data_IF_511392989910
#
_entry.id   IF_511392989910
#
_cell.length_a   1.000
_cell.length_b   1.000
_cell.length_c   1.000
_cell.angle_alpha   90.00
_cell.angle_beta   90.00
_cell.angle_gamma   90.00
#
_symmetry.space_group_name_H-M   'P 1'
#
loop_
_entity.id
_entity.type
_entity.pdbx_description
1 polymer ?
#
# COMPACT_ATOMS: atom_id res chain seq x y z
N UNK A 1 -9.07 -21.44 5.92
CA UNK A 1 -8.52 -21.09 4.48
C UNK A 1 -7.56 -19.68 4.78
N UNK A 2 -6.67 -19.88 4.13
CA UNK A 2 -5.12 -18.42 4.44
C UNK A 2 -5.32 -17.81 3.73
N UNK A 3 -5.27 -16.17 3.84
CA UNK A 3 -4.78 -14.78 3.20
C UNK A 3 -3.51 -14.07 3.38
N UNK A 4 -2.76 -14.25 2.75
CA UNK A 4 -1.18 -13.60 3.39
C UNK A 4 -1.55 -12.09 2.55
N UNK A 5 -2.30 -11.51 1.94
CA UNK A 5 -1.56 -10.04 1.51
C UNK A 5 -3.10 -9.68 1.56
N UNK A 6 -3.25 -8.52 2.31
CA UNK A 6 -4.28 -7.64 2.58
C UNK A 6 -4.22 -6.43 3.20
N UNK A 7 -4.88 -5.13 2.92
CA UNK A 7 -4.95 -3.76 3.32
C UNK A 7 -5.93 -3.75 3.75
N UNK A 8 -5.79 -2.78 4.53
CA UNK A 8 -6.75 -1.77 5.37
C UNK A 8 -6.80 -0.40 4.95
N UNK A 9 -7.84 0.71 5.97
CA UNK A 9 -7.61 2.11 5.48
C UNK A 9 -6.62 2.82 6.32
N UNK A 10 -5.56 2.01 6.54
CA UNK A 10 -4.65 2.55 6.92
C UNK A 10 -3.35 2.38 5.74
N UNK A 11 -3.70 2.24 4.50
CA UNK A 11 -3.23 2.26 3.17
C UNK A 11 -4.34 2.31 2.04
N UNK A 12 -4.33 1.52 1.60
CA UNK A 12 -5.10 1.63 0.30
C UNK A 12 -6.34 0.44 0.16
N UNK A 13 -6.68 0.09 1.41
CA UNK A 13 -7.90 -0.92 1.27
C UNK A 13 -8.85 0.11 1.67
N UNK A 14 -10.06 -0.84 1.91
CA UNK A 14 -11.39 0.20 1.88
C UNK A 14 -12.29 -0.21 3.39
N UNK A 15 -11.56 -1.43 3.74
CA UNK A 15 -12.03 -2.05 4.85
C UNK A 15 -11.20 -1.09 6.51
N UNK A 16 -11.68 -0.96 7.37
CA UNK A 16 -10.51 -0.81 8.76
C UNK A 16 -10.18 -1.95 9.57
N UNK A 17 -8.83 -1.65 9.62
CA UNK A 17 -8.09 -3.04 10.32
C UNK A 17 -8.83 -3.65 10.96
N UNK A 18 -9.94 -3.03 11.94
CA UNK A 18 -10.92 -4.14 12.61
C UNK A 18 -12.19 -4.84 12.20
N UNK A 19 -12.73 -4.06 10.94
CA UNK A 19 -13.73 -4.56 10.07
C UNK A 19 -13.46 -5.41 9.36
N UNK A 20 -12.03 -5.27 9.02
CA UNK A 20 -11.43 -6.41 7.65
C UNK A 20 -10.98 -7.64 8.50
N UNK A 21 -10.48 -7.69 9.67
CA UNK A 21 -10.46 -8.82 10.46
C UNK A 21 -12.06 -9.57 10.75
N UNK A 22 -12.90 -8.76 11.28
CA UNK A 22 -14.29 -9.72 11.26
C UNK A 22 -14.73 -10.21 10.13
N UNK A 23 -14.31 -9.35 8.90
CA UNK A 23 -14.76 -9.66 7.63
C UNK A 23 -14.22 -11.20 6.95
N UNK A 24 -13.01 -11.18 7.47
CA UNK A 24 -12.15 -12.47 7.30
C UNK A 24 -12.86 -13.53 7.73
N UNK A 25 -13.45 -13.64 9.36
CA UNK A 25 -13.64 -14.37 10.14
C UNK A 25 -15.21 -15.08 10.12
N UNK A 26 -15.87 -13.96 9.51
CA UNK A 26 -17.30 -14.70 8.71
C UNK A 26 -16.95 -14.84 7.59
N UNK A 27 -15.83 -14.91 7.02
CA UNK A 27 -15.74 -15.87 5.07
C UNK A 27 -14.89 -17.13 5.55
N UNK A 28 -15.15 -17.27 6.59
CA UNK A 28 -13.89 -18.73 7.15
C UNK A 28 -12.69 -18.84 6.60
N UNK A 29 -11.87 -17.38 7.04
CA UNK A 29 -10.54 -17.39 6.72
C UNK A 29 -10.11 -17.59 8.36
N UNK A 30 -8.91 -18.05 8.46
CA UNK A 30 -8.45 -18.99 9.40
C UNK A 30 -7.29 -18.11 10.17
N UNK A 31 -6.62 -17.37 8.86
CA UNK A 31 -5.51 -17.05 9.02
C UNK A 31 -5.15 -16.10 8.21
N UNK A 32 -5.20 -14.93 8.58
CA UNK A 32 -5.02 -13.40 7.81
C UNK A 32 -3.89 -12.82 8.00
N UNK A 33 -3.56 -12.59 6.87
CA UNK A 33 -2.02 -11.20 7.04
C UNK A 33 -2.55 -9.45 7.14
N UNK A 34 -2.13 -8.55 7.30
CA UNK A 34 -1.88 -7.16 7.35
C UNK A 34 -1.01 -6.30 6.78
N UNK A 35 -1.04 -6.33 5.43
CA UNK A 35 0.14 -6.16 5.17
C UNK A 35 -0.02 -4.26 4.33
N UNK A 36 -0.35 -3.45 5.15
CA UNK A 36 -0.85 -2.30 4.28
C UNK A 36 0.59 -2.04 4.20
N UNK A 37 0.68 -1.03 3.08
CA UNK A 37 2.01 -0.61 2.30
C UNK A 37 2.62 0.32 2.95
N UNK A 38 3.75 0.11 3.02
CA UNK A 38 4.85 1.00 3.85
C UNK A 38 4.40 1.63 5.16
N UNK A 39 3.42 0.39 6.10
CA UNK A 39 2.65 1.14 7.55
C UNK A 39 2.57 -0.27 7.83
N UNK A 40 2.87 -0.03 9.51
CA UNK A 40 2.53 -0.80 10.20
C UNK A 40 0.98 -0.11 11.36
N UNK A 41 0.41 0.54 11.17
CA UNK A 41 -0.37 1.61 11.97
C UNK A 41 -1.33 0.80 12.29
N UNK A 42 -1.80 0.14 11.14
CA UNK A 42 -2.81 -1.01 11.36
C UNK A 42 -2.96 -2.34 12.20
N UNK A 43 -2.14 -2.39 12.70
CA UNK A 43 -1.38 -3.58 13.66
C UNK A 43 -2.04 -3.68 15.09
N UNK A 44 -2.46 -2.99 15.69
CA UNK A 44 -2.97 -2.55 17.22
C UNK A 44 -4.81 -2.55 16.95
N UNK A 45 -5.20 -2.52 16.27
CA UNK A 45 -6.95 -2.09 16.09
C UNK A 45 -6.63 -3.87 15.50
N UNK A 46 -5.95 -4.47 14.62
CA UNK A 46 -6.27 -5.80 13.89
C UNK A 46 -6.00 -6.39 15.01
N UNK A 47 -5.60 -6.63 16.57
CA UNK A 47 -5.13 -7.71 16.73
C UNK A 47 -5.90 -7.32 17.84
N UNK A 48 -6.83 -6.43 18.23
CA UNK A 48 -7.60 -6.20 18.96
C UNK A 48 -8.85 -6.84 18.53
N UNK A 49 -9.67 -7.22 17.43
CA UNK A 49 -10.35 -7.76 16.86
C UNK A 49 -10.48 -9.63 16.60
N UNK A 50 -9.47 -9.66 16.82
CA UNK A 50 -9.10 -11.47 16.97
C UNK A 50 -9.96 -11.99 17.72
N UNK A 51 -10.51 -13.57 17.29
CA UNK A 51 -11.16 -14.26 18.19
C UNK A 51 -10.39 -16.01 18.54
N UNK A 52 -10.99 -16.41 19.70
CA UNK A 52 -10.17 -17.61 19.39
C UNK A 52 -9.89 -18.48 18.25
N UNK A 53 -8.79 -19.35 17.71
CA UNK A 53 -8.76 -20.10 16.32
C UNK A 53 -8.70 -19.16 15.62
N UNK A 54 -8.46 -17.79 15.22
CA UNK A 54 -8.31 -16.96 14.34
C UNK A 54 -6.27 -16.35 14.46
N UNK A 55 -5.56 -16.90 13.35
CA UNK A 55 -3.86 -16.38 13.19
C UNK A 55 -3.79 -14.94 12.57
N UNK A 56 -3.23 -14.27 12.90
CA UNK A 56 -3.43 -12.60 13.05
C UNK A 56 -1.60 -12.87 12.16
N UNK A 57 -1.56 -12.61 11.14
CA UNK A 57 0.15 -12.66 10.27
C UNK A 57 0.47 -10.96 10.29
N UNK A 58 1.09 -10.39 11.24
CA UNK A 58 1.52 -8.78 11.25
C UNK A 58 2.33 -8.56 9.65
N UNK A 59 2.51 -7.85 9.31
CA UNK A 59 3.44 -7.46 8.42
C UNK A 59 3.21 -6.02 7.59
N UNK A 60 4.22 -5.69 6.88
CA UNK A 60 4.24 -4.53 5.75
C UNK A 60 4.37 -4.82 4.23
N UNK A 61 3.29 -4.30 3.58
CA UNK A 61 3.80 -4.48 2.27
C UNK A 61 5.02 -2.87 1.62
N UNK A 62 6.23 -3.71 1.50
CA UNK A 62 7.26 -2.18 1.27
C UNK A 62 7.05 -2.09 0.02
N UNK A 63 6.93 -1.51 -0.37
CA UNK A 63 7.28 -0.60 -1.88
C UNK A 63 8.74 -0.41 -2.40
N UNK A 64 9.19 -1.07 -2.91
CA UNK A 64 10.45 -0.97 -3.76
C UNK A 64 10.94 -0.90 -5.17
N UNK A 65 12.30 -0.39 -5.20
CA UNK A 65 12.35 0.27 -6.85
C UNK A 65 13.58 -0.49 -7.09
N UNK A 66 13.85 -1.08 -8.05
CA UNK A 66 15.15 -1.95 -8.08
C UNK A 66 16.05 -0.88 -8.73
N UNK A 67 17.32 -1.20 -8.96
CA UNK A 67 18.04 -0.54 -9.53
C UNK A 67 18.20 0.07 -10.88
N UNK A 68 17.30 -0.82 -11.83
CA UNK A 68 17.13 -0.80 -13.19
C UNK A 68 15.78 0.38 -13.31
N UNK A 69 15.30 0.94 -12.36
CA UNK A 69 14.11 1.14 -11.94
C UNK A 69 12.83 0.67 -11.86
N UNK A 70 12.69 -0.81 -12.09
CA UNK A 70 11.72 -1.17 -11.63
C UNK A 70 11.08 -1.53 -10.25
N UNK A 71 9.58 -1.36 -10.05
CA UNK A 71 8.95 -1.04 -8.93
C UNK A 71 8.75 -2.53 -8.70
N UNK A 72 8.90 -2.92 -7.69
CA UNK A 72 8.74 -4.55 -6.99
C UNK A 72 7.99 -4.09 -6.10
N UNK A 73 6.96 -4.79 -4.82
CA UNK A 73 6.64 -4.95 -3.54
C UNK A 73 6.85 -6.37 -3.03
N UNK A 74 7.71 -5.65 -1.40
CA UNK A 74 8.00 -6.79 -0.75
C UNK A 74 7.36 -6.83 0.44
N UNK A 75 6.53 -8.61 0.59
CA UNK A 75 5.81 -8.83 2.12
C UNK A 75 6.98 -8.93 2.80
N UNK A 76 6.62 -8.31 4.07
CA UNK A 76 7.34 -8.72 5.36
C UNK A 76 6.76 -8.99 6.15
N UNK A 77 6.79 -10.32 6.73
CA UNK A 77 5.92 -11.14 7.26
C UNK A 77 6.18 -11.16 8.60
N UNK A 78 5.84 -11.09 9.57
CA UNK A 78 6.14 -11.14 10.99
C UNK A 78 7.56 -10.77 11.71
N UNK A 79 7.67 -9.54 11.23
CA UNK A 79 9.08 -8.85 11.61
C UNK A 79 8.48 -8.12 12.98
N UNK A 80 9.53 -7.67 13.42
CA UNK A 80 9.69 -6.84 15.01
C UNK A 80 9.17 -5.41 14.82
N UNK A 81 7.97 -5.10 14.64
CA UNK A 81 7.02 -3.73 14.70
C UNK A 81 7.80 -2.90 15.49
N UNK A 82 8.64 -2.95 16.42
CA UNK A 82 9.00 -2.05 17.53
C UNK A 82 11.05 -1.75 17.15
N UNK A 83 11.51 -2.86 15.81
CA UNK A 83 12.48 -2.43 15.20
C UNK A 83 12.79 -1.07 14.57
N UNK A 84 13.64 -0.28 15.30
CA UNK A 84 13.99 1.49 14.45
C UNK A 84 14.39 1.31 13.42
N UNK A 85 15.04 0.55 12.74
CA UNK A 85 15.49 0.13 11.25
C UNK A 85 14.41 -0.02 10.34
N UNK A 86 13.66 -0.70 10.58
CA UNK A 86 12.45 -1.33 9.70
C UNK A 86 11.90 -0.34 10.26
N UNK A 87 11.15 0.86 11.00
CA UNK A 87 10.27 1.46 11.22
C UNK A 87 10.68 2.92 10.36
N UNK A 88 12.02 3.08 10.34
CA UNK A 88 12.59 4.05 9.55
C UNK A 88 12.55 3.81 7.82
N UNK A 89 12.76 2.59 7.83
CA UNK A 89 12.56 2.56 6.40
C UNK A 89 11.54 2.61 5.81
N UNK A 90 10.29 2.34 6.33
CA UNK A 90 8.99 2.71 6.65
C UNK A 90 8.41 3.60 6.22
N UNK A 91 8.64 4.67 7.29
CA UNK A 91 8.58 6.00 7.61
C UNK A 91 9.04 6.74 5.90
N UNK A 92 10.47 6.33 5.64
CA UNK A 92 11.42 7.21 4.56
C UNK A 92 10.54 6.96 3.40
N UNK A 93 10.11 5.60 3.24
CA UNK A 93 9.54 5.59 2.02
C UNK A 93 7.49 6.27 1.67
N UNK A 94 7.29 6.53 3.09
CA UNK A 94 6.25 7.24 3.12
C UNK A 94 6.21 8.50 2.75
N UNK A 95 7.44 9.03 3.16
CA UNK A 95 7.50 10.49 2.96
C UNK A 95 8.17 11.06 1.50
N UNK A 96 8.52 10.20 0.61
CA UNK A 96 8.22 10.31 -0.44
C UNK A 96 7.12 10.61 -1.26
N UNK A 97 6.23 9.71 -0.62
CA UNK A 97 4.83 9.81 -1.98
C UNK A 97 4.04 10.69 -1.34
N UNK A 98 4.28 12.28 -1.30
CA UNK A 98 3.53 13.32 -0.65
C UNK A 98 3.88 14.07 -2.01
N UNK A 99 5.18 14.06 -2.05
CA UNK A 99 5.91 14.83 -3.22
C UNK A 99 5.67 14.20 -4.78
N UNK A 100 6.03 12.74 -4.49
CA UNK A 100 5.50 12.15 -5.83
C UNK A 100 4.30 12.52 -6.58
N UNK A 101 3.10 12.11 -5.21
CA UNK A 101 1.49 12.44 -5.62
C UNK A 101 1.34 13.75 -5.86
N UNK A 102 1.67 14.74 -5.66
CA UNK A 102 1.80 16.27 -5.74
C UNK A 102 2.12 16.55 -7.36
N UNK A 103 3.35 15.67 -7.67
CA UNK A 103 4.08 15.61 -9.16
C UNK A 103 3.16 14.78 -9.92
N UNK A 104 2.46 14.29 -9.98
CA UNK A 104 1.51 13.44 -10.45
C UNK A 104 -0.06 14.09 -11.01
N UNK A 105 -0.34 14.61 -10.00
CA UNK A 105 -1.31 15.97 -9.67
C UNK A 105 -1.01 17.16 -10.69
N UNK A 106 0.03 17.44 -10.94
CA UNK A 106 0.55 18.62 -11.34
C UNK A 106 0.04 17.84 -13.02
N UNK A 107 1.21 17.02 -13.46
CA UNK A 107 1.28 16.69 -15.04
C UNK A 107 -0.25 16.35 -15.38
N UNK A 108 -1.16 15.83 -14.61
CA UNK A 108 -2.57 15.41 -14.68
C UNK A 108 -3.17 17.07 -15.37
N UNK A 109 -3.16 17.90 -14.17
CA UNK A 109 -3.49 19.16 -14.57
C UNK A 109 -3.19 20.06 -15.69
N UNK A 110 -2.09 19.91 -16.09
CA UNK A 110 -1.23 20.40 -17.25
C UNK A 110 -1.87 19.80 -18.39
N UNK A 111 -2.53 19.17 -18.40
CA UNK A 111 -3.00 18.43 -19.39
C UNK A 111 -4.25 18.82 -19.49
N UNK A 112 -5.09 19.29 -18.78
CA UNK A 112 -6.54 19.81 -18.43
C UNK A 112 -7.64 19.02 -17.52
N UNK A 113 -6.75 17.86 -16.71
CA UNK A 113 -7.37 16.90 -16.24
C UNK A 113 -8.07 17.87 -14.95
N UNK A 114 -9.08 18.43 -14.06
CA UNK A 114 -9.66 18.71 -13.00
C UNK A 114 -9.59 18.33 -11.71
N UNK A 115 -8.03 17.91 -11.17
CA UNK A 115 -7.81 17.42 -9.97
C UNK A 115 -7.01 17.36 -9.49
N UNK A 116 -7.02 17.91 -7.84
CA UNK A 116 -6.12 18.75 -7.15
C UNK A 116 -5.38 17.76 -5.80
N UNK A 117 -4.61 17.97 -5.59
CA UNK A 117 -4.06 17.42 -4.36
C UNK A 117 -5.05 17.31 -3.60
N UNK A 118 -5.92 18.21 -3.11
CA UNK A 118 -6.86 18.17 -1.95
C UNK A 118 -7.64 16.97 -2.35
N UNK A 119 -8.51 17.19 -3.45
CA UNK A 119 -9.18 15.88 -4.04
C UNK A 119 -8.74 14.55 -3.47
N UNK A 120 -7.22 14.35 -3.63
CA UNK A 120 -7.11 13.01 -3.25
C UNK A 120 -6.92 13.02 -1.73
N UNK A 121 -6.41 13.69 -0.94
CA UNK A 121 -6.61 13.88 0.46
C UNK A 121 -7.61 13.38 1.24
N UNK A 122 -9.14 14.18 0.40
CA UNK A 122 -10.05 13.94 0.71
C UNK A 122 -11.07 12.30 0.32
N UNK A 123 -10.28 11.36 -0.59
CA UNK A 123 -10.36 10.43 -1.04
C UNK A 123 -10.02 9.34 -0.49
N UNK A 124 -8.70 10.12 0.63
CA UNK A 124 -7.62 8.96 1.54
C UNK A 124 -8.59 9.16 2.59
N UNK A 125 -8.57 7.73 3.35
CA UNK A 125 -9.06 7.64 4.90
C UNK A 125 -8.34 8.32 5.85
N UNK A 126 -8.45 9.17 6.90
CA UNK A 126 -7.32 9.47 7.65
C UNK A 126 -6.17 9.17 7.96
N UNK A 127 -4.40 9.73 7.91
CA UNK A 127 -3.63 8.73 8.43
C UNK A 127 -3.12 7.60 7.86
N UNK A 128 -3.89 7.49 6.34
CA UNK A 128 -3.29 6.19 5.67
C UNK A 128 -2.46 6.74 4.63
N UNK A 129 -1.42 5.70 4.45
CA UNK A 129 -0.93 6.03 3.62
C UNK A 129 -0.81 6.27 1.82
N UNK A 130 -0.80 7.44 1.27
CA UNK A 130 -1.28 8.17 0.01
C UNK A 130 -0.57 7.00 -0.95
N UNK A 131 -1.31 7.20 -1.87
CA UNK A 131 -0.56 6.30 -3.22
C UNK A 131 -1.46 6.81 -4.08
N UNK A 132 -1.51 6.21 -5.55
CA UNK A 132 -2.20 6.26 -6.34
C UNK A 132 -3.61 5.42 -6.77
N UNK A 133 -3.77 4.63 -5.75
CA UNK A 133 -5.47 4.04 -5.83
C UNK A 133 -6.59 5.07 -5.29
N UNK A 134 -5.76 5.98 -4.36
CA UNK A 134 -6.44 7.06 -3.40
C UNK A 134 -7.09 8.19 -4.94
N UNK A 135 -5.45 8.43 -5.69
CA UNK A 135 -6.18 9.66 -7.13
C UNK A 135 -6.76 9.07 -7.66
N UNK A 136 -6.66 7.79 -8.09
CA UNK A 136 -8.14 6.82 -9.02
C UNK A 136 -9.06 7.34 -8.15
N UNK A 137 -9.24 7.20 -6.82
CA UNK A 137 -10.80 7.06 -6.32
C UNK A 137 -11.17 8.52 -6.28
N UNK A 138 -9.94 9.42 -6.28
CA UNK A 138 -10.44 11.13 -6.59
C UNK A 138 -11.03 11.23 -8.11
N UNK A 139 -10.33 10.60 -8.85
CA UNK A 139 -10.46 10.80 -10.53
C UNK A 139 -12.02 10.65 -10.48
N UNK A 140 -12.25 8.73 -9.80
CA UNK A 140 -13.72 8.52 -9.95
C UNK A 140 -14.44 9.59 -9.27
N UNK A 141 -14.43 10.29 -8.28
CA UNK A 141 -15.27 10.49 -7.59
C UNK A 141 -15.78 12.33 -7.78
N UNK A 142 -14.61 12.37 -9.08
CA UNK A 142 -14.71 13.93 -9.86
C UNK A 142 -15.70 13.26 -11.14
N UNK A 143 -16.19 12.07 -11.16
CA UNK A 143 -16.79 11.80 -12.39
C UNK A 143 -15.63 11.57 -13.69
N UNK A 144 -14.17 11.71 -13.67
CA UNK A 144 -13.46 11.84 -14.53
C UNK A 144 -12.92 10.50 -15.23
N UNK A 145 -13.12 9.17 -14.61
CA UNK A 145 -13.06 8.23 -14.98
C UNK A 145 -14.27 7.43 -14.14
N UNK A 146 -14.93 5.76 -14.39
CA UNK A 146 -16.11 5.55 -14.08
C UNK A 146 -15.37 4.16 -13.21
N UNK A 147 -14.36 4.21 -13.03
CA UNK A 147 -13.48 2.91 -11.78
C UNK A 147 -12.28 3.21 -11.65
N UNK A 148 -11.84 2.50 -10.22
CA UNK A 148 -10.20 2.44 -9.99
C UNK A 148 -9.41 1.71 -11.47
N UNK A 149 -9.96 1.06 -11.71
CA UNK A 149 -9.58 -0.09 -12.96
C UNK A 149 -9.00 0.97 -13.84
N UNK A 150 -10.39 1.44 -14.72
CA UNK A 150 -10.01 2.37 -15.65
C UNK A 150 -9.21 3.42 -15.58
N UNK A 151 -8.86 4.03 -14.54
CA UNK A 151 -8.15 4.75 -13.85
C UNK A 151 -6.71 4.08 -14.01
N UNK A 152 -6.44 3.01 -13.61
CA UNK A 152 -4.81 2.18 -13.49
C UNK A 152 -4.77 1.80 -15.12
N UNK A 153 -5.56 1.61 -15.72
CA UNK A 153 -5.45 1.50 -17.05
C UNK A 153 -5.16 3.03 -18.28
N UNK A 154 -5.77 3.65 -18.34
CA UNK A 154 -5.51 4.91 -18.97
C UNK A 154 -5.01 5.98 -18.03
N UNK A 155 -4.62 5.90 -17.01
CA UNK A 155 -3.74 7.61 -16.51
C UNK A 155 -2.78 6.92 -15.38
N UNK A 156 -2.86 6.46 -14.55
CA UNK A 156 -2.25 5.44 -13.90
C UNK A 156 -1.14 4.78 -14.03
N UNK A 157 -0.89 4.00 -14.78
CA UNK A 157 -0.13 2.83 -14.99
C UNK A 157 1.28 3.02 -15.12
N UNK A 158 2.25 2.05 -15.57
CA UNK A 158 3.60 2.91 -15.18
C UNK A 158 4.17 3.38 -16.38
N UNK A 159 3.49 3.04 -17.53
CA UNK A 159 3.87 3.70 -18.84
C UNK A 159 3.16 4.58 -18.99
N UNK A 160 2.46 5.43 -18.52
CA UNK A 160 1.57 6.90 -18.41
C UNK A 160 2.39 8.05 -18.40
N UNK A 161 2.57 8.65 -18.77
CA UNK A 161 2.81 9.96 -18.80
C UNK A 161 2.76 10.72 -17.58
N UNK A 162 1.74 10.36 -16.88
CA UNK A 162 1.47 11.17 -15.65
C UNK A 162 2.25 10.02 -14.45
N UNK A 163 3.17 8.91 -14.97
CA UNK A 163 3.47 8.20 -13.93
C UNK A 163 4.62 8.75 -13.17
N UNK A 164 5.18 8.99 -11.75
CA UNK A 164 6.29 9.74 -11.09
C UNK A 164 6.83 8.78 -10.38
N UNK A 165 8.00 7.91 -10.47
CA UNK A 165 8.57 7.40 -9.46
C UNK A 165 8.68 7.96 -8.20
N UNK A 166 9.41 7.09 -7.12
CA UNK A 166 9.61 7.77 -5.70
C UNK A 166 11.17 7.15 -5.28
N UNK A 167 11.72 7.83 -4.95
CA UNK A 167 13.36 7.04 -3.88
C UNK A 167 12.56 5.66 -3.14
N UNK A 168 12.40 4.78 -2.99
CA UNK A 168 12.30 3.40 -2.51
C UNK A 168 13.54 2.95 -2.12
N UNK A 169 13.51 1.92 -1.12
CA UNK A 169 14.59 0.87 -1.36
C UNK A 169 14.69 -0.02 -1.94
N UNK A 170 16.28 -0.93 -2.39
CA UNK A 170 15.94 -1.78 -3.30
C UNK A 170 15.29 -3.04 -2.59
N UNK A 171 14.85 -4.00 -3.38
CA UNK A 171 14.47 -5.38 -2.34
C UNK A 171 15.40 -5.98 -1.93
N UNK A 172 16.93 -5.82 -2.47
CA UNK A 172 18.01 -6.39 -1.09
C UNK A 172 17.93 -5.71 0.03
N UNK A 173 17.58 -4.28 0.54
CA UNK A 173 17.84 -3.83 1.42
C UNK A 173 16.31 -3.72 2.35
N UNK A 174 15.31 -4.23 1.48
CA UNK A 174 14.09 -4.61 2.69
C UNK A 174 14.30 -5.86 2.80
N UNK A 175 14.90 -7.09 1.84
CA UNK A 175 15.20 -8.27 2.15
C UNK A 175 15.80 -8.54 3.56
N UNK A 176 16.99 -7.26 3.73
CA UNK A 176 17.88 -7.50 4.68
C UNK A 176 17.46 -6.60 6.02
N UNK A 177 16.60 -5.54 5.93
CA UNK A 177 16.10 -4.64 7.12
C UNK A 177 14.63 -5.98 7.51
N UNK A 178 14.07 -6.72 6.88
CA UNK A 178 12.63 -7.80 7.56
C UNK A 178 13.66 -8.72 8.42
N UNK A 179 14.36 -9.23 7.23
CA UNK A 179 15.41 -10.49 8.53
C UNK A 179 15.86 -9.61 9.51
N UNK A 180 16.51 -8.50 9.59
CA UNK A 180 17.12 -8.14 10.75
C UNK A 180 16.09 -8.04 11.98
N UNK A 181 14.91 -7.56 11.49
CA UNK A 181 13.86 -7.37 11.96
C UNK A 181 13.08 -8.76 12.59
N UNK A 182 13.67 -9.69 12.43
CA UNK A 182 13.51 -10.99 12.55
C UNK A 182 12.35 -11.60 11.85
N UNK A 183 11.66 -11.14 10.47
CA UNK A 183 10.84 -11.42 9.52
C UNK A 183 11.08 -12.75 8.80
N UNK A 184 9.95 -12.53 7.95
CA UNK A 184 10.12 -13.15 6.45
C UNK A 184 9.51 -12.46 5.66
N UNK A 185 10.75 -12.25 4.41
CA UNK A 185 10.47 -11.45 3.07
C UNK A 185 9.87 -12.37 2.05
N UNK A 186 9.18 -12.04 1.26
CA UNK A 186 8.08 -12.69 0.26
C UNK A 186 8.23 -11.39 -1.03
N UNK A 187 8.20 -11.74 -2.49
CA UNK A 187 8.34 -11.11 -3.79
C UNK A 187 6.34 -11.25 -3.59
N UNK A 188 6.00 -9.87 -3.68
CA UNK A 188 4.97 -9.65 -4.02
C UNK A 188 4.19 -9.94 -5.06
N UNK A 189 3.20 -10.62 -5.66
CA UNK A 189 2.69 -10.65 -6.87
C UNK A 189 3.50 -10.50 -8.30
N UNK A 190 4.53 -11.44 -8.54
CA UNK A 190 6.09 -11.01 -8.87
C UNK A 190 5.64 -10.99 -10.38
N UNK A 191 4.46 -11.10 -11.08
CA UNK A 191 3.69 -11.45 -12.34
C UNK A 191 2.78 -9.95 -12.81
N UNK A 192 3.00 -8.86 -11.59
CA UNK A 192 1.65 -8.06 -12.20
C UNK A 192 2.08 -7.26 -13.12
N UNK A 193 3.27 -7.12 -13.67
CA UNK A 193 3.25 -6.82 -14.98
C UNK A 193 2.65 -7.29 -16.23
N UNK A 194 2.23 -8.76 -15.47
CA UNK A 194 1.40 -9.13 -17.08
C UNK A 194 -0.06 -9.80 -17.01
N UNK A 195 -0.32 -8.89 -16.38
CA UNK A 195 -2.19 -8.51 -15.58
C UNK A 195 -2.99 -7.67 -16.98
#
# INVERSE_FOLDING_TARGET
MIDLHTHTTCSDGTDTPFALVKKALSAGITTLAITDHDSTAGWSDSISAIQPHFELVLGAEISCLTSDGISVHMLGLLFDGENNEMQQMLADSRDTRIPRMRKMVELLKADGIDIDLEDVYQAAPEGATVGRPHLADALVTKGIVGSRDEAFLELLNNESKYYVTHAAPTPVEAIRAIRKAGGVAVIAHPFASRR
#
